data_IF_190513121008
#
_entry.id   IF_190513121008
#
_cell.length_a   1.000
_cell.length_b   1.000
_cell.length_c   1.000
_cell.angle_alpha   90.00
_cell.angle_beta   90.00
_cell.angle_gamma   90.00
#
_symmetry.space_group_name_H-M   'P 1'
#
loop_
_entity.id
_entity.type
_entity.pdbx_description
1 polymer ?
#
# COMPACT_ATOMS: atom_id res chain seq x y z
N UNK A 1 -13.60 -31.55 -8.72
CA UNK A 1 -12.59 -30.46 -8.12
C UNK A 1 -11.20 -31.32 -7.35
N UNK A 2 -10.31 -31.15 -7.87
CA UNK A 2 -9.38 -31.42 -7.27
C UNK A 2 -9.02 -30.68 -6.12
N UNK A 3 -7.90 -30.90 -5.19
CA UNK A 3 -7.55 -29.71 -3.83
C UNK A 3 -6.69 -28.77 -4.85
N UNK A 4 -5.69 -29.43 -5.69
CA UNK A 4 -5.14 -28.04 -6.11
C UNK A 4 -5.53 -27.47 -7.45
N UNK A 5 -6.83 -27.72 -7.93
CA UNK A 5 -7.90 -26.94 -8.88
C UNK A 5 -8.59 -25.90 -7.67
N UNK A 6 -8.81 -26.38 -6.47
CA UNK A 6 -9.29 -25.79 -5.60
C UNK A 6 -8.89 -24.72 -4.90
N UNK A 7 -7.38 -24.94 -4.52
CA UNK A 7 -6.25 -23.99 -4.33
C UNK A 7 -6.46 -22.35 -5.23
N UNK A 8 -5.81 -22.92 -6.37
CA UNK A 8 -5.99 -22.30 -7.82
C UNK A 8 -7.15 -21.23 -7.68
N UNK A 9 -8.33 -21.74 -7.50
CA UNK A 9 -9.55 -20.78 -7.82
C UNK A 9 -9.51 -19.99 -6.57
N UNK A 10 -9.15 -20.46 -5.49
CA UNK A 10 -8.68 -19.47 -3.90
C UNK A 10 -7.66 -18.16 -4.30
N UNK A 11 -6.66 -19.17 -4.71
CA UNK A 11 -5.25 -17.80 -5.25
C UNK A 11 -5.80 -16.81 -6.21
N UNK A 12 -6.66 -17.01 -7.29
CA UNK A 12 -7.01 -16.11 -8.07
C UNK A 12 -8.18 -15.07 -7.55
N UNK A 13 -9.24 -15.38 -6.22
CA UNK A 13 -9.73 -14.62 -5.64
C UNK A 13 -8.92 -13.90 -4.88
N UNK A 14 -7.91 -14.66 -4.31
CA UNK A 14 -7.63 -13.67 -3.16
C UNK A 14 -6.46 -12.34 -3.76
N UNK A 15 -5.91 -12.71 -5.07
CA UNK A 15 -5.06 -12.03 -5.92
C UNK A 15 -5.52 -10.92 -6.21
N UNK A 16 -6.92 -11.30 -6.80
CA UNK A 16 -7.90 -10.52 -7.36
C UNK A 16 -8.56 -9.31 -6.05
N UNK A 17 -8.68 -9.90 -5.06
CA UNK A 17 -9.23 -8.89 -4.00
C UNK A 17 -8.34 -8.23 -3.35
N UNK A 18 -6.88 -8.31 -3.49
CA UNK A 18 -5.17 -7.93 -2.53
C UNK A 18 -5.10 -6.96 -3.48
N UNK A 19 -4.80 -7.35 -4.91
CA UNK A 19 -4.57 -6.22 -6.40
C UNK A 19 -5.47 -5.07 -6.24
N UNK A 20 -6.66 -5.40 -5.83
CA UNK A 20 -7.80 -3.96 -6.31
C UNK A 20 -7.41 -3.19 -4.79
N UNK A 21 -7.24 -2.06 -5.39
CA UNK A 21 -6.97 -0.77 -4.51
C UNK A 21 -8.27 -0.56 -3.34
N UNK A 22 -7.60 -0.47 -1.97
CA UNK A 22 -8.18 -0.56 -0.96
C UNK A 22 -7.74 0.11 0.65
N UNK A 23 -7.78 -0.26 1.78
CA UNK A 23 -7.55 1.05 2.94
C UNK A 23 -5.85 0.37 2.73
N UNK A 24 -5.86 -1.00 3.06
CA UNK A 24 -4.30 -1.74 3.07
C UNK A 24 -3.51 -1.06 2.00
N UNK A 25 -4.05 -1.54 1.25
CA UNK A 25 -2.49 -1.11 -0.41
C UNK A 25 -2.10 0.81 -0.05
N UNK A 26 -3.66 1.46 0.10
CA UNK A 26 -3.50 2.79 -0.39
C UNK A 26 -2.49 2.87 1.22
N UNK A 27 -2.50 2.73 2.45
CA UNK A 27 -1.89 3.20 3.45
C UNK A 27 -0.38 2.46 3.27
N UNK A 28 0.07 1.47 2.05
CA UNK A 28 0.88 1.30 2.34
C UNK A 28 1.69 2.61 1.03
N UNK A 29 1.00 2.52 0.35
CA UNK A 29 1.73 3.54 -0.98
C UNK A 29 1.68 5.31 -0.06
N UNK A 30 0.71 5.53 0.86
CA UNK A 30 1.23 6.50 1.31
C UNK A 30 2.46 6.57 2.11
N UNK A 31 2.75 5.62 3.45
CA UNK A 31 4.13 5.35 3.90
C UNK A 31 4.96 5.11 3.02
N UNK A 32 5.07 4.42 1.91
CA UNK A 32 6.17 4.45 0.76
C UNK A 32 6.57 5.66 0.44
N UNK A 33 5.27 6.78 -0.24
CA UNK A 33 5.54 8.00 -0.89
C UNK A 33 6.35 9.03 0.17
N UNK A 34 5.72 9.02 1.21
CA UNK A 34 5.73 10.05 2.23
C UNK A 34 7.34 9.65 3.16
N UNK A 35 7.78 8.10 3.50
CA UNK A 35 8.52 7.56 4.12
C UNK A 35 9.88 6.56 3.94
N UNK A 36 9.81 6.63 2.18
CA UNK A 36 10.47 5.88 1.75
C UNK A 36 9.96 4.08 1.81
N UNK A 37 11.05 3.61 1.23
CA UNK A 37 10.70 1.96 0.91
C UNK A 37 10.61 1.30 2.51
N UNK A 38 11.47 1.52 3.22
CA UNK A 38 11.56 0.64 4.31
C UNK A 38 10.30 1.10 5.34
N UNK A 39 9.47 2.58 4.91
CA UNK A 39 8.38 2.46 6.31
C UNK A 39 7.23 1.85 5.34
N UNK A 40 7.11 1.80 4.31
CA UNK A 40 6.23 0.94 3.13
C UNK A 40 6.44 -0.71 3.30
N UNK A 41 7.53 -1.14 3.38
CA UNK A 41 8.22 -2.44 4.19
C UNK A 41 7.29 -2.37 5.42
N UNK A 42 7.71 -1.55 6.42
CA UNK A 42 6.65 -1.85 7.48
C UNK A 42 5.30 -1.76 7.82
N UNK A 43 5.01 -1.29 7.05
CA UNK A 43 2.99 -0.53 7.08
C UNK A 43 3.10 -2.24 6.36
N UNK A 44 3.92 -2.93 5.44
CA UNK A 44 3.79 -3.89 4.94
C UNK A 44 3.23 -5.08 5.78
N UNK A 45 4.57 -4.83 6.58
CA UNK A 45 4.79 -6.15 7.94
C UNK A 45 3.15 -6.60 8.65
N UNK A 46 3.02 -5.33 9.32
CA UNK A 46 1.88 -5.03 10.08
C UNK A 46 0.55 -5.35 9.29
N UNK A 47 0.29 -5.51 8.20
CA UNK A 47 -0.77 -5.28 7.29
C UNK A 47 -0.45 -7.15 7.20
N UNK A 48 0.38 -7.22 7.41
CA UNK A 48 0.53 -9.07 6.68
C UNK A 48 0.20 -9.80 8.23
N UNK A 49 0.56 -9.46 9.52
CA UNK A 49 0.04 -10.01 10.59
C UNK A 49 -1.47 -9.71 10.87
N UNK A 50 -1.56 -8.59 10.46
CA UNK A 50 -3.48 -8.41 10.26
C UNK A 50 -4.01 -9.27 9.41
N UNK A 51 -3.61 -9.60 8.21
CA UNK A 51 -4.06 -10.77 7.61
C UNK A 51 -4.00 -11.87 8.33
N UNK A 52 -2.75 -12.32 8.88
CA UNK A 52 -2.82 -13.84 9.53
C UNK A 52 -3.96 -13.21 10.83
N UNK A 53 -3.93 -12.59 11.25
CA UNK A 53 -4.94 -12.57 12.32
C UNK A 53 -6.50 -12.83 11.82
N UNK A 54 -6.60 -12.24 10.97
CA UNK A 54 -8.13 -12.26 9.97
C UNK A 54 -8.14 -13.99 9.58
N UNK A 55 -7.26 -14.66 9.19
CA UNK A 55 -7.34 -16.17 8.79
C UNK A 55 -7.56 -16.64 9.95
N UNK A 56 -6.56 -16.52 11.07
CA UNK A 56 -7.15 -17.11 11.80
C UNK A 56 -8.70 -16.88 12.69
N UNK A 57 -9.29 -15.65 12.53
CA UNK A 57 -10.42 -15.41 12.85
C UNK A 57 -11.33 -16.30 11.91
N UNK A 58 -11.33 -16.61 10.62
CA UNK A 58 -11.81 -16.95 9.22
C UNK A 58 -11.89 -18.32 9.90
N UNK A 59 -10.41 -18.89 10.28
CA UNK A 59 -10.44 -20.38 10.35
C UNK A 59 -11.25 -21.17 11.20
N UNK A 60 -11.60 -20.44 12.71
CA UNK A 60 -12.07 -20.31 13.68
C UNK A 60 -14.09 -20.08 13.55
N UNK A 61 -14.13 -18.46 12.86
CA UNK A 61 -15.44 -18.88 12.31
C UNK A 61 -15.95 -19.49 11.79
N UNK A 62 -14.95 -19.96 10.78
CA UNK A 62 -15.94 -21.17 9.73
C UNK A 62 -16.06 -22.12 10.56
N UNK A 63 -15.40 -23.00 11.15
CA UNK A 63 -15.25 -23.84 12.12
C UNK A 63 -16.69 -23.85 13.19
N UNK A 64 -16.72 -22.55 13.88
CA UNK A 64 -18.14 -22.41 14.30
C UNK A 64 -19.39 -22.14 13.57
N UNK A 65 -19.12 -21.56 12.90
CA UNK A 65 -20.83 -21.42 12.00
C UNK A 65 -21.21 -22.57 11.22
N UNK A 66 -20.03 -23.59 11.00
CA UNK A 66 -20.48 -24.77 10.74
C UNK A 66 -20.91 -25.84 10.95
N UNK A 67 -20.55 -25.71 12.60
CA UNK A 67 -20.77 -26.53 13.78
C UNK A 67 -22.57 -26.07 14.25
N UNK A 68 -22.19 -25.16 14.95
CA UNK A 68 -23.21 -24.59 15.49
C UNK A 68 -24.28 -23.72 14.80
N UNK A 69 -24.42 -23.07 14.09
CA UNK A 69 -25.38 -22.22 13.37
C UNK A 69 -25.54 -22.16 11.88
N UNK A 70 -25.68 -23.64 11.23
CA UNK A 70 -25.50 -23.66 10.13
C UNK A 70 -26.50 -22.80 8.80
N UNK A 71 -27.19 -22.43 9.64
CA UNK A 71 -28.61 -21.84 8.77
C UNK A 71 -28.07 -20.25 8.15
N UNK A 72 -26.92 -19.84 9.21
CA UNK A 72 -26.52 -18.80 9.15
C UNK A 72 -25.84 -18.35 7.39
N UNK A 73 -25.22 -19.56 7.26
CA UNK A 73 -24.68 -20.06 6.32
C UNK A 73 -25.01 -18.87 4.81
N UNK A 74 -25.45 -19.43 4.45
CA UNK A 74 -26.44 -18.81 2.81
C UNK A 74 -26.74 -17.59 3.15
N UNK A 75 -27.45 -17.14 4.12
CA UNK A 75 -27.41 -15.45 4.16
C UNK A 75 -26.59 -14.88 4.26
N UNK A 76 -25.39 -15.02 5.18
CA UNK A 76 -24.22 -14.83 5.13
C UNK A 76 -23.74 -14.39 4.16
N UNK A 77 -22.71 -15.36 3.27
CA UNK A 77 -22.72 -15.57 2.01
C UNK A 77 -23.41 -14.82 0.91
N UNK A 78 -24.60 -14.59 1.02
CA UNK A 78 -25.43 -13.62 -0.01
C UNK A 78 -24.77 -12.36 0.25
N UNK A 79 -25.34 -12.04 1.59
CA UNK A 79 -24.52 -10.62 2.22
C UNK A 79 -23.47 -9.90 1.68
N UNK A 80 -22.32 -11.43 1.65
CA UNK A 80 -20.41 -11.06 1.50
C UNK A 80 -20.49 -10.75 0.30
N UNK A 81 -21.26 -11.43 -0.60
CA UNK A 81 -21.56 -11.44 -2.34
C UNK A 81 -22.14 -10.04 -2.58
N UNK A 82 -23.28 -9.73 -2.38
CA UNK A 82 -23.67 -8.39 -2.44
C UNK A 82 -22.87 -7.35 -1.83
N UNK A 83 -22.29 -7.00 -1.10
CA UNK A 83 -21.35 -6.40 -0.18
C UNK A 83 -19.90 -6.13 -1.31
N UNK A 84 -19.45 -7.79 -1.42
CA UNK A 84 -18.14 -7.08 -2.49
C UNK A 84 -18.23 -6.55 -4.08
N UNK A 85 -19.96 -7.08 -4.62
CA UNK A 85 -20.12 -6.64 -5.90
C UNK A 85 -20.62 -5.41 -5.48
N UNK A 86 -21.03 -4.67 -4.53
CA UNK A 86 -21.12 -3.29 -4.17
C UNK A 86 -20.09 -2.56 -4.21
N UNK A 87 -18.97 -2.96 -3.21
CA UNK A 87 -17.41 -2.63 -3.00
C UNK A 87 -16.74 -2.49 -4.62
N UNK A 88 -16.87 -3.58 -5.71
CA UNK A 88 -16.75 -3.42 -6.97
C UNK A 88 -16.87 -2.17 -7.65
N UNK A 89 -18.59 -2.29 -7.66
CA UNK A 89 -19.14 -1.22 -8.24
C UNK A 89 -18.78 0.35 -7.99
N UNK A 90 -18.85 0.64 -6.63
CA UNK A 90 -18.09 1.87 -5.94
C UNK A 90 -16.95 2.13 -6.54
N UNK A 91 -15.85 1.38 -6.09
CA UNK A 91 -14.36 1.60 -6.94
C UNK A 91 -14.43 2.15 -8.37
N UNK A 92 -15.47 1.23 -9.00
CA UNK A 92 -15.53 1.42 -10.96
C UNK A 92 -15.76 3.10 -11.05
N UNK A 93 -16.72 3.37 -9.82
CA UNK A 93 -17.49 4.48 -9.81
C UNK A 93 -16.52 5.81 -9.34
N UNK A 94 -15.70 5.80 -8.20
CA UNK A 94 -14.68 6.71 -7.42
C UNK A 94 -14.16 7.09 -8.23
N UNK A 95 -13.74 8.77 -8.01
CA UNK A 95 -12.93 9.53 -8.63
C UNK A 95 -11.47 9.35 -7.59
N UNK A 96 -10.19 8.86 -7.04
CA UNK A 96 -9.32 8.93 -6.42
C UNK A 96 -9.22 10.29 -5.59
N UNK A 97 -9.40 11.09 -4.43
CA UNK A 97 -9.53 12.29 -3.98
C UNK A 97 -8.37 11.91 -3.26
N UNK A 98 -7.45 12.46 -3.26
CA UNK A 98 -6.39 12.47 -2.48
C UNK A 98 -6.94 13.81 -1.24
N UNK A 99 -7.03 13.67 -0.04
CA UNK A 99 -7.32 14.85 0.76
C UNK A 99 -6.09 15.16 1.17
N UNK A 100 -5.70 16.49 1.34
CA UNK A 100 -5.03 17.33 2.33
C UNK A 100 -4.75 16.77 3.39
N UNK A 101 -4.06 15.87 4.34
CA UNK A 101 -3.84 15.71 5.59
C UNK A 101 -2.92 15.65 5.93
N UNK A 102 -2.01 17.35 5.71
CA UNK A 102 -1.52 18.08 6.85
C UNK A 102 -0.24 17.82 6.85
N UNK A 103 1.20 18.59 7.32
CA UNK A 103 2.72 18.35 7.51
C UNK A 103 2.58 17.19 8.29
N UNK A 104 2.87 16.28 7.96
CA UNK A 104 3.42 14.50 8.36
C UNK A 104 5.00 14.88 8.74
N UNK A 105 5.08 15.39 9.56
CA UNK A 105 6.31 15.73 10.65
C UNK A 105 6.78 13.85 10.70
N UNK A 106 7.80 13.50 11.13
CA UNK A 106 8.78 12.52 11.49
C UNK A 106 7.51 11.47 12.18
N UNK A 107 7.72 10.09 11.31
CA UNK A 107 7.23 8.97 11.93
C UNK A 107 8.15 8.09 11.30
N UNK A 108 8.23 7.17 12.57
CA UNK A 108 9.31 5.80 12.96
C UNK A 108 8.37 4.97 12.65
N UNK A 109 9.46 3.43 11.64
CA UNK A 109 9.12 2.47 11.08
C UNK A 109 8.07 1.68 12.29
N UNK A 110 8.32 1.59 13.14
CA UNK A 110 7.62 1.17 14.10
C UNK A 110 6.22 1.59 14.66
N UNK A 111 5.98 2.83 14.42
CA UNK A 111 4.37 3.39 14.32
C UNK A 111 4.03 3.00 13.11
N UNK A 112 4.58 3.10 11.81
CA UNK A 112 3.73 2.51 10.42
C UNK A 112 3.70 0.97 10.54
N UNK A 113 3.87 -0.06 11.23
CA UNK A 113 3.86 -1.15 11.31
C UNK A 113 2.88 -1.07 12.17
N UNK A 114 2.60 -0.51 13.61
CA UNK A 114 1.33 -0.60 14.36
C UNK A 114 0.07 0.02 13.86
N UNK A 115 -0.01 0.89 12.85
CA UNK A 115 -1.03 1.51 12.21
C UNK A 115 -1.40 0.70 11.10
N UNK A 116 -0.43 0.16 10.48
CA UNK A 116 -0.52 -1.02 8.90
C UNK A 116 -1.36 -2.23 9.87
N UNK A 117 -1.03 -2.68 11.32
CA UNK A 117 -1.92 -3.56 11.48
C UNK A 117 -3.40 -3.57 12.05
N UNK A 118 -3.35 -2.06 12.53
CA UNK A 118 -4.75 -1.61 13.01
C UNK A 118 -5.37 -0.99 11.81
N UNK A 119 -4.93 -0.78 10.89
CA UNK A 119 -5.55 -0.42 9.36
C UNK A 119 -6.07 -1.78 8.75
N UNK A 120 -5.16 -2.78 8.97
CA UNK A 120 -6.21 -3.96 8.20
C UNK A 120 -7.04 -4.51 9.23
N UNK A 121 -6.53 -4.82 10.66
CA UNK A 121 -7.55 -5.26 11.59
C UNK A 121 -8.96 -4.32 11.73
N UNK A 122 -9.11 -3.13 11.06
CA UNK A 122 -10.67 -2.44 10.64
C UNK A 122 -10.89 -2.78 9.49
N UNK A 123 -10.45 -3.62 8.69
CA UNK A 123 -10.34 -3.59 6.95
C UNK A 123 -12.00 -4.06 6.84
N UNK A 124 -12.94 -3.50 6.11
CA UNK A 124 -14.38 -4.61 6.35
C UNK A 124 -14.47 -5.20 5.04
N UNK A 125 -13.21 -5.22 3.95
CA UNK A 125 -12.97 -5.93 2.92
C UNK A 125 -12.50 -7.04 3.35
N UNK A 126 -11.24 -7.51 4.17
CA UNK A 126 -10.87 -8.44 4.61
C UNK A 126 -11.88 -9.82 5.32
N UNK A 127 -12.14 -8.80 6.21
CA UNK A 127 -13.15 -9.77 6.97
C UNK A 127 -14.74 -10.48 6.10
N UNK A 128 -15.44 -9.73 4.75
CA UNK A 128 -16.42 -9.93 4.41
C UNK A 128 -15.84 -10.71 3.15
N UNK A 129 -14.02 -10.81 2.62
CA UNK A 129 -14.23 -11.92 2.03
C UNK A 129 -13.74 -13.08 2.55
N UNK A 130 -13.33 -13.11 4.01
CA UNK A 130 -12.76 -14.51 4.47
C UNK A 130 -14.38 -14.89 4.86
N UNK A 131 -15.59 -14.22 5.14
CA UNK A 131 -16.64 -14.97 5.24
C UNK A 131 -17.39 -15.50 4.41
N UNK A 132 -17.43 -14.85 3.12
CA UNK A 132 -17.78 -15.67 1.92
C UNK A 132 -17.51 -16.35 1.03
N UNK A 133 -15.83 -16.43 1.27
CA UNK A 133 -14.70 -17.38 0.26
C UNK A 133 -14.27 -18.05 1.36
N UNK A 134 -13.83 -18.37 2.57
CA UNK A 134 -13.00 -19.37 3.18
C UNK A 134 -14.09 -20.43 3.52
N UNK A 135 -15.33 -20.47 3.89
CA UNK A 135 -15.52 -21.51 4.02
C UNK A 135 -16.53 -22.21 2.38
N UNK A 136 -16.42 -22.32 1.22
CA UNK A 136 -16.33 -22.76 -0.14
C UNK A 136 -15.17 -23.10 -0.53
N UNK A 137 -13.95 -22.82 0.27
CA UNK A 137 -12.57 -23.53 0.14
C UNK A 137 -12.47 -24.37 0.84
N UNK A 138 -12.89 -24.45 2.52
CA UNK A 138 -12.44 -25.38 3.26
C UNK A 138 -13.22 -26.47 2.80
N UNK A 139 -12.74 -27.77 2.56
CA UNK A 139 -13.66 -28.96 2.59
C UNK A 139 -12.78 -30.35 3.72
N UNK A 140 -13.99 -30.68 4.22
CA UNK A 140 -13.33 -32.16 5.17
C UNK A 140 -13.06 -33.01 3.63
N UNK A 141 -13.22 -33.08 2.58
CA UNK A 141 -12.91 -33.92 1.99
C UNK A 141 -11.38 -34.17 1.11
N UNK A 142 -10.71 -32.84 1.55
CA UNK A 142 -9.38 -33.13 1.28
C UNK A 142 -8.65 -32.92 2.47
N UNK A 143 -9.16 -33.26 3.57
CA UNK A 143 -7.87 -33.52 4.64
C UNK A 143 -8.50 -32.71 5.55
N UNK A 144 -7.68 -32.64 6.85
CA UNK A 144 -7.45 -31.72 8.13
C UNK A 144 -7.70 -30.40 7.69
N UNK A 145 -9.08 -29.62 8.08
CA UNK A 145 -9.26 -28.32 7.97
C UNK A 145 -8.45 -27.32 8.30
N UNK A 146 -7.91 -27.73 9.51
CA UNK A 146 -6.49 -26.55 10.07
C UNK A 146 -5.14 -26.82 8.99
N UNK A 147 -5.56 -27.47 8.43
CA UNK A 147 -4.06 -27.76 7.31
C UNK A 147 -4.39 -26.97 6.42
N UNK A 148 -5.79 -26.91 6.06
CA UNK A 148 -5.85 -26.21 4.86
C UNK A 148 -6.37 -25.06 5.01
N UNK A 149 -6.62 -24.72 6.01
CA UNK A 149 -6.73 -22.67 6.87
C UNK A 149 -5.33 -22.48 6.44
N UNK A 150 -4.60 -23.49 7.42
CA UNK A 150 -2.83 -22.88 7.67
C UNK A 150 -2.17 -23.22 5.95
N UNK A 151 -2.24 -23.30 4.73
CA UNK A 151 -1.94 -23.52 3.82
C UNK A 151 -2.72 -22.09 2.72
N UNK A 152 -3.51 -21.91 3.13
CA UNK A 152 -4.78 -20.62 2.71
C UNK A 152 -4.10 -19.11 3.26
N UNK A 153 -3.45 -19.35 4.53
CA UNK A 153 -3.29 -18.29 5.69
C UNK A 153 -1.91 -18.23 4.93
N UNK A 154 -0.71 -18.58 4.40
CA UNK A 154 0.71 -18.68 4.04
C UNK A 154 0.34 -18.38 2.33
N UNK A 155 -0.75 -18.69 1.82
CA UNK A 155 -1.05 -18.12 0.58
C UNK A 155 -1.31 -16.48 0.68
N UNK A 156 -2.48 -15.76 1.59
CA UNK A 156 -2.41 -14.69 1.46
C UNK A 156 -1.49 -14.21 2.21
N UNK A 157 -0.63 -14.55 3.13
CA UNK A 157 0.67 -13.51 3.70
C UNK A 157 2.03 -13.66 2.59
N UNK A 158 1.77 -14.47 1.97
CA UNK A 158 2.89 -14.45 0.60
C UNK A 158 2.26 -13.43 -0.49
N UNK A 159 1.19 -13.57 -0.94
CA UNK A 159 0.29 -12.47 -1.81
C UNK A 159 0.55 -11.06 -1.29
N UNK A 160 0.05 -10.74 0.00
CA UNK A 160 -0.16 -9.75 0.81
C UNK A 160 1.31 -9.36 0.86
N UNK A 161 2.57 -9.95 0.96
CA UNK A 161 4.14 -9.49 0.78
C UNK A 161 4.66 -9.29 -0.32
N UNK A 162 4.19 -10.10 -2.07
CA UNK A 162 4.25 -9.80 -3.30
C UNK A 162 3.56 -8.52 -3.61
N UNK A 163 2.32 -8.40 -3.35
CA UNK A 163 1.75 -7.29 -4.53
C UNK A 163 1.90 -5.83 -3.14
N UNK A 164 1.72 -5.82 -1.85
CA UNK A 164 2.46 -4.58 -1.06
C UNK A 164 3.71 -4.62 -0.84
N UNK A 165 4.80 -5.62 -0.46
CA UNK A 165 6.20 -5.75 -1.00
C UNK A 165 6.54 -4.83 -1.80
N UNK A 166 6.04 -5.69 -3.33
CA UNK A 166 6.72 -4.85 -4.58
C UNK A 166 5.97 -2.99 -4.65
N UNK A 167 4.79 -2.85 -4.30
CA UNK A 167 4.48 -1.63 -4.18
C UNK A 167 5.05 -0.68 -3.68
N UNK A 168 5.69 -1.09 -1.84
CA UNK A 168 6.02 -0.50 -1.37
C UNK A 168 7.70 0.20 -1.82
N UNK A 169 8.49 -1.18 -2.28
CA UNK A 169 9.86 -0.58 -2.87
C UNK A 169 9.52 -0.08 -4.21
N UNK A 170 8.59 -0.02 -5.52
CA UNK A 170 8.59 0.18 -6.26
C UNK A 170 8.06 1.91 -5.84
N UNK A 171 6.84 2.42 -5.11
CA UNK A 171 6.94 3.43 -4.45
C UNK A 171 7.72 4.29 -4.08
N UNK A 172 8.33 3.37 -2.92
CA UNK A 172 9.20 4.26 -2.31
C UNK A 172 10.39 4.68 -3.46
N UNK A 173 11.06 3.74 -4.31
CA UNK A 173 12.25 3.76 -5.32
C UNK A 173 11.49 4.88 -6.14
N UNK A 174 10.65 5.26 -6.56
CA UNK A 174 9.96 5.89 -7.15
C UNK A 174 9.74 7.56 -6.62
N UNK A 175 10.03 7.41 -5.24
CA UNK A 175 10.81 8.71 -4.66
C UNK A 175 12.28 9.41 -4.29
N UNK A 176 12.83 8.47 -4.66
CA UNK A 176 14.33 8.34 -4.95
C UNK A 176 14.65 8.60 -5.91
N UNK A 177 14.19 8.44 -7.41
CA UNK A 177 13.93 8.52 -8.92
C UNK A 177 13.82 9.79 -9.06
N UNK A 178 12.63 10.43 -8.00
CA UNK A 178 12.66 12.22 -8.37
C UNK A 178 13.58 13.39 -7.85
N UNK A 179 14.40 12.43 -7.01
CA UNK A 179 15.50 13.50 -5.75
C UNK A 179 16.92 13.06 -6.91
N UNK A 180 17.71 13.84 -6.97
CA UNK A 180 18.86 13.65 -7.44
C UNK A 180 19.83 14.96 -6.82
N UNK A 181 21.25 14.86 -6.52
CA UNK A 181 22.16 15.14 -6.17
C UNK A 181 22.39 16.72 -6.99
N UNK A 182 22.40 17.76 -6.73
CA UNK A 182 22.84 19.08 -7.93
C UNK A 182 23.91 18.58 -8.25
N UNK A 183 23.71 18.71 -10.01
CA UNK A 183 25.03 18.32 -10.74
C UNK A 183 26.01 19.13 -10.84
N UNK A 184 25.55 20.87 -10.96
CA UNK A 184 26.81 21.96 -10.56
C UNK A 184 26.59 22.82 -9.32
N UNK A 185 26.65 22.13 -8.02
CA UNK A 185 26.24 22.75 -6.96
C UNK A 185 27.66 23.88 -7.05
N UNK A 186 27.07 25.13 -6.37
CA UNK A 186 27.77 26.34 -6.09
C UNK A 186 28.93 25.96 -5.35
N UNK A 187 30.37 26.89 -6.01
CA UNK A 187 31.33 26.30 -5.00
C UNK A 187 31.00 26.97 -3.71
N UNK A 188 30.16 27.77 -3.27
CA UNK A 188 30.20 28.60 -2.32
C UNK A 188 29.44 27.29 -1.34
N UNK A 189 28.61 26.39 -1.72
CA UNK A 189 27.45 25.17 -0.70
C UNK A 189 28.99 24.33 -0.31
N UNK A 190 30.00 24.26 -1.09
CA UNK A 190 31.20 23.16 -0.72
C UNK A 190 31.87 23.81 0.03
N UNK A 191 32.38 25.06 0.36
CA UNK A 191 32.92 25.65 0.53
C UNK A 191 32.44 26.00 2.48
N UNK A 192 31.21 26.19 2.53
CA UNK A 192 30.04 26.54 3.52
C UNK A 192 30.38 24.50 4.26
N UNK A 193 29.93 23.83 3.86
CA UNK A 193 30.08 22.32 4.30
C UNK A 193 31.16 22.04 4.83
N UNK A 194 32.51 22.41 4.01
CA UNK A 194 33.87 22.28 4.57
C UNK A 194 34.34 23.27 5.82
N UNK A 195 33.51 24.34 5.75
CA UNK A 195 34.18 24.91 7.12
C UNK A 195 33.00 24.60 8.22
N UNK A 196 31.72 24.24 7.94
CA UNK A 196 31.41 23.60 9.50
C UNK A 196 32.21 22.01 9.64
N UNK A 197 32.45 21.25 9.03
CA UNK A 197 32.98 20.26 8.99
C UNK A 197 34.13 20.94 10.32
N UNK A 198 35.00 21.65 9.79
CA UNK A 198 36.10 21.89 10.72
C UNK A 198 35.21 22.67 11.95
N UNK A 199 34.24 23.27 12.12
CA UNK A 199 33.59 23.31 13.44
C UNK A 199 33.06 22.33 14.23
N UNK A 200 33.34 20.69 13.64
CA UNK A 200 33.05 19.78 14.36
C UNK A 200 31.49 19.62 13.94
N UNK A 201 30.35 20.07 12.98
CA UNK A 201 29.37 19.62 12.72
C UNK A 201 29.47 18.30 11.77
N UNK A 202 28.40 17.49 12.02
CA UNK A 202 28.31 15.98 11.08
C UNK A 202 28.34 16.28 10.25
N UNK A 203 28.34 15.96 9.16
CA UNK A 203 27.94 15.61 7.62
C UNK A 203 26.76 14.73 7.34
N UNK A 204 26.01 15.66 6.80
CA UNK A 204 24.34 15.36 6.59
C UNK A 204 23.94 14.57 4.72
N UNK A 205 24.01 13.63 4.43
CA UNK A 205 23.95 13.39 3.03
C UNK A 205 22.30 13.27 2.33
N UNK A 206 21.24 13.14 3.39
CA UNK A 206 20.11 13.12 3.09
C UNK A 206 19.31 13.99 3.87
N UNK A 207 18.93 15.14 3.78
CA UNK A 207 17.87 15.88 4.77
C UNK A 207 16.79 15.31 4.74
N UNK A 208 16.45 14.03 3.96
CA UNK A 208 15.18 13.73 4.49
C UNK A 208 15.08 12.56 5.20
N UNK A 209 15.94 12.38 5.91
CA UNK A 209 16.58 11.11 6.45
C UNK A 209 15.61 11.21 7.84
N UNK A 210 15.72 10.88 8.72
CA UNK A 210 14.63 10.92 10.43
C UNK A 210 15.82 11.85 11.05
N UNK A 211 16.86 12.00 10.70
CA UNK A 211 17.89 13.56 11.16
C UNK A 211 18.09 14.40 10.35
N UNK A 212 17.50 15.41 10.11
CA UNK A 212 17.92 16.55 9.12
C UNK A 212 19.44 17.05 9.95
N UNK A 213 19.56 17.19 11.11
CA UNK A 213 21.03 17.70 11.58
C UNK A 213 22.47 17.25 10.98
N UNK A 214 23.22 18.44 10.90
CA UNK A 214 24.39 18.43 9.97
C UNK A 214 24.39 19.23 9.01
N UNK A 215 25.44 18.99 8.11
CA UNK A 215 25.41 19.59 6.71
C UNK A 215 26.28 18.83 5.73
N UNK A 216 25.63 19.38 4.45
CA UNK A 216 25.56 18.72 2.82
C UNK A 216 24.89 19.43 2.09
N UNK A 217 25.04 18.94 0.90
CA UNK A 217 24.00 19.37 -0.49
C UNK A 217 22.92 19.11 -0.27
N UNK A 218 21.75 19.72 -0.18
CA UNK A 218 20.10 20.02 -0.58
C UNK A 218 20.64 18.78 -1.72
N UNK A 219 19.76 17.74 -2.06
CA UNK A 219 19.18 17.09 -3.44
C UNK A 219 18.04 17.74 -3.54
N UNK A 220 17.98 17.75 -5.06
CA UNK A 220 16.93 18.90 -5.66
C UNK A 220 16.43 17.57 -6.24
N UNK A 221 14.91 18.27 -7.45
CA UNK A 221 13.92 17.76 -7.83
C UNK A 221 15.00 17.85 -9.33
N UNK A 222 14.91 16.90 -10.00
CA UNK A 222 15.83 16.61 -11.32
C UNK A 222 16.21 15.32 -11.76
N UNK A 223 16.12 15.41 -13.15
CA UNK A 223 16.36 14.57 -14.19
C UNK A 223 17.79 15.16 -14.75
N UNK A 224 18.67 14.30 -15.16
CA UNK A 224 19.55 15.09 -15.65
C UNK A 224 20.26 16.77 -15.70
N UNK A 225 20.06 17.32 -14.72
CA UNK A 225 20.11 18.61 -14.11
C UNK A 225 19.44 19.70 -15.04
N UNK A 226 18.14 19.14 -15.39
CA UNK A 226 17.05 19.53 -15.74
C UNK A 226 15.90 19.70 -14.70
N UNK A 227 15.60 20.89 -14.43
CA UNK A 227 14.27 20.64 -13.51
C UNK A 227 12.90 19.47 -13.42
N UNK A 228 12.81 18.66 -12.74
CA UNK A 228 11.49 17.24 -13.08
C UNK A 228 10.37 17.94 -12.16
N UNK A 229 9.78 19.07 -12.94
CA UNK A 229 7.98 18.91 -12.56
C UNK A 229 7.42 18.50 -12.25
N UNK A 230 6.22 18.55 -11.59
CA UNK A 230 4.79 17.28 -11.50
C UNK A 230 4.55 17.30 -12.62
N UNK A 231 4.36 18.45 -13.49
CA UNK A 231 3.81 18.24 -14.73
C UNK A 231 4.48 17.44 -15.70
N UNK A 232 5.86 17.45 -15.99
CA UNK A 232 7.23 16.72 -16.53
C UNK A 232 6.31 14.70 -16.31
N UNK A 233 6.57 14.65 -14.43
CA UNK A 233 6.37 13.58 -14.44
C UNK A 233 5.26 13.06 -14.37
N UNK A 234 3.80 13.94 -14.54
CA UNK A 234 2.77 12.91 -14.64
C UNK A 234 2.06 13.23 -16.05
N UNK A 235 2.10 14.48 -16.20
CA UNK A 235 1.29 15.01 -17.58
C UNK A 235 1.90 14.95 -18.48
N UNK A 236 3.22 15.39 -18.85
CA UNK A 236 4.07 15.15 -20.28
C UNK A 236 4.12 13.65 -20.66
N UNK A 237 4.48 12.89 -19.90
CA UNK A 237 4.11 11.51 -20.23
C UNK A 237 2.54 11.09 -21.14
N UNK A 238 1.20 11.29 -21.07
CA UNK A 238 0.49 11.23 -21.12
C UNK A 238 -0.68 12.03 -21.94
N UNK A 239 0.02 13.43 -22.29
CA UNK A 239 -0.59 14.53 -23.03
C UNK A 239 -1.25 13.80 -24.71
N UNK A 240 -0.32 12.82 -25.06
CA UNK A 240 -1.00 12.14 -25.61
C UNK A 240 -2.41 10.89 -25.87
N UNK A 241 -3.01 10.88 -24.65
CA UNK A 241 -4.22 10.48 -24.42
C UNK A 241 -5.51 11.03 -25.11
N UNK A 242 -6.32 10.25 -25.38
CA UNK A 242 -7.58 10.74 -25.79
C UNK A 242 -8.59 11.47 -24.80
N UNK A 243 -8.04 11.19 -23.93
CA UNK A 243 -9.02 11.23 -22.23
C UNK A 243 -8.33 12.09 -21.76
N UNK A 244 -7.61 13.31 -21.88
CA UNK A 244 -7.01 14.00 -21.16
C UNK A 244 -7.05 15.26 -21.84
N UNK A 245 -7.33 16.64 -20.86
CA UNK A 245 -7.65 17.86 -21.56
C UNK A 245 -6.67 19.09 -20.94
N UNK A 246 -5.93 19.60 -21.44
CA UNK A 246 -5.18 20.49 -20.73
C UNK A 246 -5.31 21.85 -20.90
N UNK A 247 -5.92 22.59 -19.58
CA UNK A 247 -6.24 24.05 -20.46
C UNK A 247 -5.21 25.11 -19.17
N UNK A 248 -4.23 25.19 -20.15
CA UNK A 248 -3.06 26.25 -19.99
C UNK A 248 -3.81 27.45 -19.86
N UNK A 249 -3.24 28.88 -18.97
CA UNK A 249 -3.78 30.40 -18.84
C UNK A 249 -5.32 30.21 -18.44
N UNK A 250 -5.59 29.37 -17.11
CA UNK A 250 -7.01 29.65 -17.26
C UNK A 250 -7.07 30.10 -15.70
N UNK A 251 -7.85 31.02 -14.90
CA UNK A 251 -8.17 30.92 -13.63
C UNK A 251 -9.64 30.34 -13.34
N UNK A 252 -9.34 29.38 -12.53
CA UNK A 252 -10.82 29.19 -11.99
C UNK A 252 -11.53 29.66 -10.69
N UNK A 253 -12.80 30.61 -11.26
CA UNK A 253 -13.04 31.63 -10.99
C UNK A 253 -14.26 31.02 -9.77
N UNK A 254 -15.08 30.08 -10.15
CA UNK A 254 -16.29 29.40 -9.37
C UNK A 254 -16.14 27.83 -9.57
N UNK A 255 -16.51 26.90 -8.50
CA UNK A 255 -17.03 25.60 -8.89
C UNK A 255 -18.76 25.29 -8.72
N UNK A 256 -19.44 26.13 -10.05
CA UNK A 256 -20.76 25.87 -10.31
C UNK A 256 -21.18 24.52 -9.91
#
# INVERSE_FOLDING_TARGET
>A
MSYAENLWLFFVLLFGIIAVPGMDMLFVLANALTGGSNRGLAATAGIMLGGAVHTLNGAVGVGLLMHFVPVLFTPLLVAGAAYMAYIGISLMRSSITVGDDGPTGSRSAWKAFRQGLATCLINPKAYLFILAVYPQFLKPAYGPIWMQATIMGLLTVATQAAVYGGLAVTAGRSRELLVDNPRDPNELSSMFVKAGKNAGLPANADFNAESQFGLGIYNVTQDRGQRFSSFSAFMRPVLHRRNLTLLSECEVIDLA
#
